data_IF_180651140443
#
_entry.id   IF_180651140443
#
_cell.length_a   1.000
_cell.length_b   1.000
_cell.length_c   1.000
_cell.angle_alpha   90.00
_cell.angle_beta   90.00
_cell.angle_gamma   90.00
#
_symmetry.space_group_name_H-M   'P 1'
#
loop_
_entity.id
_entity.type
_entity.pdbx_description
1 polymer ?
#
# COMPACT_ATOMS: atom_id res chain seq x y z
N UNK A 1 -29.02 -25.08 -7.65
CA UNK A 1 -28.75 -23.74 -7.84
C UNK A 1 -27.19 -24.07 -7.27
N UNK A 2 -26.35 -23.91 -8.16
CA UNK A 2 -24.97 -23.66 -7.26
C UNK A 2 -24.64 -22.73 -6.36
N UNK A 3 -24.61 -22.97 -5.27
CA UNK A 3 -24.09 -22.23 -4.42
C UNK A 3 -22.88 -20.96 -5.12
N UNK A 4 -22.81 -20.06 -5.43
CA UNK A 4 -21.76 -19.02 -5.60
C UNK A 4 -21.10 -19.18 -3.94
N UNK A 5 -19.96 -19.75 -3.91
CA UNK A 5 -19.01 -19.92 -2.72
C UNK A 5 -18.89 -18.25 -2.90
N UNK A 6 -18.71 -18.30 -1.48
CA UNK A 6 -18.20 -16.36 -1.16
C UNK A 6 -16.40 -16.17 -1.15
N UNK A 7 -15.94 -15.52 -2.53
CA UNK A 7 -15.30 -15.33 -2.61
C UNK A 7 -13.83 -14.39 -1.46
N UNK A 8 -14.75 -13.93 -0.89
CA UNK A 8 -14.33 -12.30 -0.08
C UNK A 8 -15.53 -12.30 0.30
N UNK A 9 -15.15 -10.78 1.47
CA UNK A 9 -16.16 -10.02 2.23
C UNK A 9 -16.82 -9.05 0.68
N UNK A 10 -15.81 -9.07 -0.06
CA UNK A 10 -17.07 -8.12 -0.93
C UNK A 10 -17.23 -8.54 -2.01
N UNK A 11 -18.22 -9.95 -1.38
CA UNK A 11 -18.33 -10.62 -2.91
C UNK A 11 -20.20 -9.72 -3.28
N UNK A 12 -19.91 -9.68 -4.79
CA UNK A 12 -21.29 -8.94 -5.08
C UNK A 12 -21.10 -7.47 -5.08
N UNK A 13 -20.26 -6.93 -5.25
CA UNK A 13 -19.52 -5.50 -5.18
C UNK A 13 -19.30 -5.38 -6.71
N UNK A 14 -19.90 -4.69 -7.24
CA UNK A 14 -19.77 -4.30 -8.45
C UNK A 14 -18.55 -2.87 -8.78
N UNK A 15 -17.67 -2.99 -9.11
CA UNK A 15 -16.65 -1.55 -9.23
C UNK A 15 -16.32 -1.40 -10.43
N UNK A 16 -16.39 -0.21 -11.42
CA UNK A 16 -16.36 0.20 -12.45
C UNK A 16 -14.70 0.59 -11.97
N UNK A 17 -13.12 0.47 -12.70
CA UNK A 17 -12.17 0.65 -12.47
C UNK A 17 -11.91 1.73 -13.92
N UNK A 18 -11.39 3.20 -13.91
CA UNK A 18 -11.14 3.22 -14.82
C UNK A 18 -9.17 3.04 -15.41
N UNK A 19 -9.08 2.42 -16.52
CA UNK A 19 -7.12 2.90 -16.61
C UNK A 19 -6.25 3.97 -16.16
N UNK A 20 -5.50 3.38 -15.06
CA UNK A 20 -4.35 4.46 -14.41
C UNK A 20 -3.34 3.79 -14.14
N UNK A 21 -2.18 4.26 -13.46
CA UNK A 21 -0.96 3.90 -13.16
C UNK A 21 -1.24 3.51 -10.97
N UNK A 22 0.24 2.97 -10.77
CA UNK A 22 0.40 3.53 -9.07
C UNK A 22 -0.89 3.08 -8.78
N UNK A 23 -1.38 4.11 -7.69
CA UNK A 23 -2.72 3.53 -6.62
C UNK A 23 -3.80 2.88 -7.28
N UNK A 24 -4.37 3.33 -8.05
CA UNK A 24 -5.90 2.92 -8.74
C UNK A 24 -5.45 1.65 -8.97
N UNK A 25 -5.03 1.36 -9.66
CA UNK A 25 -4.62 0.08 -10.19
C UNK A 25 -4.58 -1.23 -8.68
N UNK A 26 -4.10 -0.74 -8.08
CA UNK A 26 -3.69 -1.51 -6.37
C UNK A 26 -4.97 -1.18 -5.64
N UNK A 27 -5.75 -0.23 -5.30
CA UNK A 27 -7.14 -0.29 -4.64
C UNK A 27 -8.09 -1.50 -5.80
N UNK A 28 -7.90 -1.47 -6.85
CA UNK A 28 -8.77 -2.36 -7.31
C UNK A 28 -8.57 -3.84 -7.63
N UNK A 29 -7.36 -3.79 -7.31
CA UNK A 29 -6.62 -5.39 -6.95
C UNK A 29 -7.07 -5.88 -5.41
N UNK A 30 -7.14 -4.53 -4.48
CA UNK A 30 -7.39 -5.17 -3.22
C UNK A 30 -8.59 -5.10 -3.61
N UNK A 31 -9.56 -4.90 -3.83
CA UNK A 31 -11.45 -4.85 -3.96
C UNK A 31 -11.36 -6.59 -4.69
N UNK A 32 -10.77 -6.49 -6.22
CA UNK A 32 -10.93 -7.97 -6.60
C UNK A 32 -10.31 -9.10 -5.18
N UNK A 33 -9.30 -9.15 -5.12
CA UNK A 33 -9.08 -9.59 -4.29
C UNK A 33 -10.15 -10.29 -2.88
N UNK A 34 -10.63 -9.25 -2.64
CA UNK A 34 -11.79 -9.36 -1.38
C UNK A 34 -13.12 -10.08 -1.89
N UNK A 35 -13.32 -10.00 -3.36
CA UNK A 35 -14.56 -10.35 -3.68
C UNK A 35 -15.10 -10.05 -4.91
N UNK A 36 -14.71 -8.73 -5.16
CA UNK A 36 -15.64 -7.40 -5.62
C UNK A 36 -15.07 -7.80 -7.27
N UNK A 37 -16.01 -7.97 -8.15
CA UNK A 37 -16.40 -7.80 -9.13
C UNK A 37 -16.02 -6.14 -10.18
N UNK A 38 -14.72 -6.36 -10.97
CA UNK A 38 -14.12 -5.80 -11.85
C UNK A 38 -13.84 -5.63 -12.76
N UNK A 39 -15.02 -4.11 -13.42
CA UNK A 39 -14.74 -4.27 -14.85
C UNK A 39 -13.68 -3.32 -14.91
N UNK A 40 -12.78 -3.31 -15.77
CA UNK A 40 -11.91 -1.97 -16.15
C UNK A 40 -11.88 -1.63 -17.69
N UNK A 41 -12.44 -0.26 -17.53
CA UNK A 41 -12.61 0.73 -18.57
C UNK A 41 -11.15 1.06 -19.08
N UNK A 42 -10.48 0.17 -20.20
CA UNK A 42 -8.89 0.83 -21.00
C UNK A 42 -9.49 1.11 -22.21
N UNK A 43 -8.22 2.05 -22.47
CA UNK A 43 -8.09 2.25 -24.37
C UNK A 43 -7.90 1.14 -24.76
N UNK A 44 -8.51 0.89 -26.21
CA UNK A 44 -8.42 0.23 -27.41
C UNK A 44 -6.65 0.03 -27.54
N UNK A 45 -6.15 -1.32 -27.44
CA UNK A 45 -4.86 -1.63 -27.60
C UNK A 45 -3.82 -1.57 -26.00
N UNK A 46 -4.69 -1.10 -25.42
CA UNK A 46 -3.61 -1.64 -23.84
C UNK A 46 -3.53 -2.69 -23.88
N UNK A 47 -1.72 -2.61 -23.25
CA UNK A 47 -1.20 -3.86 -22.82
C UNK A 47 -0.74 -3.56 -21.09
N UNK A 48 -1.27 -4.78 -20.56
CA UNK A 48 -1.21 -4.96 -19.13
C UNK A 48 0.57 -4.39 -18.32
N UNK A 49 0.70 -3.24 -18.10
CA UNK A 49 1.67 -2.72 -17.27
C UNK A 49 2.63 -4.01 -16.31
N UNK A 50 1.76 -4.56 -15.27
CA UNK A 50 2.09 -5.28 -14.09
C UNK A 50 0.56 -6.04 -13.58
N UNK A 51 1.02 -7.35 -14.49
CA UNK A 51 -0.15 -8.60 -14.16
C UNK A 51 -0.54 -8.74 -12.93
N UNK A 52 0.71 -9.04 -12.19
CA UNK A 52 0.31 -8.96 -10.44
C UNK A 52 -0.63 -7.87 -10.04
N UNK A 53 -0.32 -6.42 -10.15
CA UNK A 53 -1.17 -5.36 -9.94
C UNK A 53 -2.96 -5.73 -10.65
N UNK A 54 -2.59 -6.03 -11.99
CA UNK A 54 -3.85 -6.04 -12.77
C UNK A 54 -4.66 -7.17 -12.98
N UNK A 55 -4.50 -8.02 -11.64
CA UNK A 55 -5.01 -9.33 -11.89
C UNK A 55 -6.75 -9.41 -11.33
N UNK A 56 -7.67 -10.38 -11.82
CA UNK A 56 -8.71 -10.40 -11.63
C UNK A 56 -9.93 -9.33 -11.93
N UNK A 57 -9.12 -8.42 -13.70
CA UNK A 57 -9.82 -7.21 -14.00
C UNK A 57 -10.61 -7.99 -15.15
N UNK A 58 -12.11 -7.76 -15.56
CA UNK A 58 -12.97 -7.96 -16.36
C UNK A 58 -12.55 -6.80 -17.28
N UNK A 59 -11.71 -6.90 -18.53
CA UNK A 59 -11.45 -5.64 -19.20
C UNK A 59 -12.65 -5.35 -20.63
N UNK A 60 -12.76 -3.73 -20.50
CA UNK A 60 -13.63 -3.56 -21.53
C UNK A 60 -12.71 -2.44 -22.28
N UNK A 61 -12.40 -2.56 -23.44
CA UNK A 61 -11.44 -1.59 -24.25
C UNK A 61 -12.38 -0.68 -25.10
N UNK A 62 -12.48 0.31 -24.25
CA UNK A 62 -13.69 1.42 -24.64
C UNK A 62 -12.84 2.79 -25.19
N UNK A 63 -13.13 3.63 -26.18
CA UNK A 63 -12.93 4.89 -26.65
C UNK A 63 -13.55 5.81 -25.91
N UNK A 64 -13.53 6.72 -25.33
CA UNK A 64 -13.99 7.31 -24.56
C UNK A 64 -14.54 8.22 -24.91
N UNK A 65 -14.10 8.73 -26.17
CA UNK A 65 -14.94 9.76 -27.21
C UNK A 65 -15.80 9.29 -28.05
N UNK A 66 -16.19 8.07 -28.61
CA UNK A 66 -17.03 7.61 -29.09
C UNK A 66 -18.43 8.15 -28.46
N UNK A 67 -19.55 8.01 -28.95
CA UNK A 67 -20.70 7.66 -28.69
C UNK A 67 -20.99 6.56 -28.20
N UNK A 68 -21.02 5.68 -28.60
CA UNK A 68 -20.75 3.87 -28.17
C UNK A 68 -19.57 4.17 -27.41
N UNK A 69 -18.55 4.13 -27.06
CA UNK A 69 -18.09 3.96 -25.35
C UNK A 69 -18.89 4.91 -24.20
N UNK A 70 -18.74 6.20 -24.56
CA UNK A 70 -19.93 7.00 -23.80
C UNK A 70 -21.06 6.02 -23.33
N UNK A 71 -22.08 5.91 -23.93
CA UNK A 71 -23.60 4.95 -23.75
C UNK A 71 -22.57 3.83 -22.95
N UNK A 72 -21.72 3.18 -23.54
CA UNK A 72 -21.31 2.01 -22.40
C UNK A 72 -20.89 1.99 -21.01
N UNK A 73 -20.44 2.99 -21.02
CA UNK A 73 -19.34 3.60 -19.59
C UNK A 73 -20.89 3.67 -18.73
N UNK A 74 -21.45 4.72 -19.16
CA UNK A 74 -23.18 5.36 -18.87
C UNK A 74 -23.83 4.26 -18.33
N UNK A 75 -23.50 2.98 -19.08
CA UNK A 75 -24.46 1.77 -18.71
C UNK A 75 -24.03 1.07 -17.48
N UNK A 76 -22.78 0.97 -17.69
CA UNK A 76 -21.82 -0.02 -16.78
C UNK A 76 -22.15 0.88 -15.25
N UNK A 77 -21.82 2.27 -15.16
CA UNK A 77 -22.08 3.09 -14.21
C UNK A 77 -23.67 3.37 -13.16
N UNK A 78 -24.48 2.94 -14.14
CA UNK A 78 -25.75 2.66 -13.33
C UNK A 78 -25.82 1.39 -12.82
N UNK A 79 -24.82 0.54 -13.15
CA UNK A 79 -25.09 -0.53 -12.00
C UNK A 79 -24.21 -1.05 -11.35
N UNK A 80 -23.35 -0.36 -11.18
CA UNK A 80 -21.69 -0.29 -10.36
C UNK A 80 -22.08 0.34 -8.84
N UNK A 81 -21.52 -0.15 -8.07
CA UNK A 81 -21.73 -0.09 -6.65
C UNK A 81 -20.30 1.36 -6.57
N UNK A 82 -19.16 1.38 -6.77
CA UNK A 82 -18.39 2.08 -6.55
C UNK A 82 -17.87 2.31 -8.43
N UNK A 83 -17.05 3.28 -8.11
CA UNK A 83 -15.68 3.74 -9.28
C UNK A 83 -15.01 4.10 -8.96
N UNK A 84 -13.63 3.82 -9.59
CA UNK A 84 -12.04 4.69 -9.15
C UNK A 84 -11.14 4.87 -10.83
N UNK A 85 -11.41 6.38 -10.18
CA UNK A 85 -10.75 6.51 -11.36
C UNK A 85 -9.75 7.46 -10.71
N UNK A 86 -8.37 7.72 -11.74
CA UNK A 86 -7.30 8.56 -11.31
C UNK A 86 -6.70 9.97 -12.20
N UNK A 87 -8.13 10.54 -12.91
CA UNK A 87 -7.72 11.85 -13.74
C UNK A 87 -7.31 13.15 -13.06
N UNK A 88 -6.69 13.76 -14.03
CA UNK A 88 -6.58 15.41 -13.49
C UNK A 88 -8.20 15.81 -12.94
N UNK A 89 -8.28 16.19 -12.00
CA UNK A 89 -9.24 17.65 -12.19
C UNK A 89 -9.92 18.07 -13.08
N UNK A 90 -11.37 17.82 -13.67
CA UNK A 90 -12.07 18.14 -14.27
C UNK A 90 -12.04 17.29 -15.83
N UNK A 91 -11.36 16.57 -15.86
CA UNK A 91 -11.11 15.37 -17.41
C UNK A 91 -12.30 14.50 -17.15
N UNK A 92 -13.04 14.15 -16.06
CA UNK A 92 -14.20 13.33 -16.02
C UNK A 92 -15.28 14.03 -15.97
N UNK A 93 -15.51 15.54 -15.52
CA UNK A 93 -16.31 16.27 -16.19
C UNK A 93 -16.32 16.82 -17.43
N UNK A 94 -15.92 17.16 -18.16
CA UNK A 94 -15.08 17.13 -19.84
C UNK A 94 -15.96 15.78 -20.76
N UNK A 95 -15.86 14.50 -19.75
CA UNK A 95 -16.23 13.77 -20.62
C UNK A 95 -17.42 13.31 -20.71
N UNK A 96 -18.47 14.54 -19.77
CA UNK A 96 -19.67 14.25 -19.06
C UNK A 96 -20.11 13.07 -18.06
N UNK A 97 -18.83 12.60 -17.76
CA UNK A 97 -18.85 11.49 -16.29
C UNK A 97 -18.67 12.07 -15.35
N UNK A 98 -18.46 13.57 -14.48
CA UNK A 98 -18.39 14.19 -13.51
C UNK A 98 -19.39 13.42 -12.22
N UNK A 99 -19.18 13.50 -11.45
CA UNK A 99 -19.85 13.13 -10.06
C UNK A 99 -21.31 14.01 -10.12
N UNK A 100 -21.42 15.30 -10.56
CA UNK A 100 -22.92 15.53 -10.81
C UNK A 100 -23.67 14.49 -11.57
N UNK A 101 -23.45 14.44 -12.55
CA UNK A 101 -24.29 13.68 -13.60
C UNK A 101 -24.14 11.98 -13.48
N UNK A 102 -23.27 11.42 -12.28
CA UNK A 102 -23.24 10.29 -12.22
C UNK A 102 -23.83 9.78 -11.32
N UNK A 103 -24.41 10.73 -10.16
CA UNK A 103 -24.69 10.71 -9.19
C UNK A 103 -26.32 11.09 -9.40
N UNK A 104 -26.27 11.92 -10.13
CA UNK A 104 -28.02 12.25 -10.47
C UNK A 104 -28.37 10.15 -11.20
N UNK A 105 -27.72 9.83 -12.06
CA UNK A 105 -27.85 8.79 -13.14
C UNK A 105 -28.14 7.76 -12.06
N UNK A 106 -27.37 7.38 -10.73
CA UNK A 106 -26.81 6.17 -9.40
C UNK A 106 -27.03 6.80 -8.45
N UNK A 107 -28.01 7.14 -7.78
CA UNK A 107 -27.60 8.15 -6.42
C UNK A 107 -26.45 7.32 -5.23
N UNK A 108 -26.76 5.51 -5.55
CA UNK A 108 -26.20 4.65 -4.59
C UNK A 108 -24.78 4.67 -4.71
N UNK A 109 -23.82 5.27 -6.06
CA UNK A 109 -22.56 5.20 -6.62
C UNK A 109 -21.40 5.88 -5.59
N UNK A 110 -20.30 4.55 -5.37
CA UNK A 110 -19.59 5.48 -4.69
C UNK A 110 -18.53 5.85 -5.84
N UNK A 111 -18.39 7.07 -5.48
CA UNK A 111 -17.37 7.62 -6.54
C UNK A 111 -15.88 8.23 -6.63
N UNK A 112 -15.00 7.30 -6.22
CA UNK A 112 -13.67 7.32 -5.56
C UNK A 112 -12.41 8.01 -6.79
N UNK A 113 -12.03 8.97 -6.36
CA UNK A 113 -11.15 10.40 -7.04
C UNK A 113 -9.75 9.80 -6.25
N UNK A 114 -8.84 8.92 -6.97
CA UNK A 114 -7.41 8.95 -6.30
C UNK A 114 -6.78 9.75 -7.40
N UNK A 115 -5.96 10.76 -6.61
CA UNK A 115 -5.37 11.68 -7.01
C UNK A 115 -4.00 11.49 -6.02
N UNK A 116 -3.10 12.89 -6.63
CA UNK A 116 -1.65 13.00 -6.29
C UNK A 116 -1.62 14.37 -4.97
N UNK A 117 -2.46 15.23 -5.38
CA UNK A 117 -2.79 16.43 -5.17
C UNK A 117 -4.33 16.44 -4.54
N UNK A 118 -4.95 16.47 -4.57
CA UNK A 118 -6.51 16.30 -4.49
C UNK A 118 -7.21 16.45 -5.64
N UNK A 119 -8.49 17.14 -5.70
CA UNK A 119 -9.47 17.93 -6.61
C UNK A 119 -9.37 19.46 -6.70
N UNK A 120 -8.56 19.88 -5.63
CA UNK A 120 -8.70 21.49 -5.53
C UNK A 120 -7.64 22.15 -5.00
N UNK A 121 -6.97 23.45 -4.71
CA UNK A 121 -5.87 23.59 -4.18
C UNK A 121 -4.58 23.94 -5.56
N UNK A 122 -3.47 24.40 -5.40
CA UNK A 122 -3.08 25.32 -6.31
C UNK A 122 -1.92 24.28 -7.11
N UNK A 123 -1.96 22.97 -6.72
CA UNK A 123 -1.14 21.48 -7.18
C UNK A 123 -1.92 20.97 -8.19
N UNK A 124 -3.60 21.40 -7.85
CA UNK A 124 -4.43 19.98 -8.20
C UNK A 124 -4.39 19.51 -9.71
N UNK A 125 -3.81 20.87 -10.64
CA UNK A 125 -3.69 20.14 -12.35
C UNK A 125 -1.79 20.38 -12.37
N UNK A 126 -1.48 20.21 -11.32
CA UNK A 126 -0.03 20.25 -11.58
C UNK A 126 0.47 18.10 -12.01
N UNK A 127 1.18 18.42 -12.93
CA UNK A 127 1.74 16.95 -13.04
C UNK A 127 2.62 16.62 -11.34
N UNK A 128 2.64 15.05 -11.25
CA UNK A 128 3.42 14.52 -10.30
C UNK A 128 3.29 12.94 -9.95
N UNK A 129 4.26 12.84 -9.41
CA UNK A 129 4.49 11.37 -9.10
C UNK A 129 4.73 10.94 -7.70
N UNK A 130 4.70 9.79 -6.79
CA UNK A 130 4.86 9.12 -5.49
C UNK A 130 5.96 10.64 -4.99
N UNK A 131 6.91 10.51 -5.06
CA UNK A 131 8.34 11.20 -4.65
C UNK A 131 7.76 12.74 -4.98
N UNK A 132 7.26 13.15 -5.64
CA UNK A 132 6.44 14.53 -5.45
C UNK A 132 5.16 15.17 -4.26
N UNK A 133 4.82 13.83 -4.13
CA UNK A 133 3.16 14.05 -3.21
C UNK A 133 3.93 14.06 -1.98
N UNK A 134 5.10 13.27 -1.87
CA UNK A 134 5.55 12.65 -0.67
C UNK A 134 6.64 14.25 -0.11
N UNK A 135 6.85 14.60 -1.04
CA UNK A 135 7.88 16.03 -0.49
C UNK A 135 7.62 17.02 0.55
N UNK A 136 6.14 17.31 -0.19
CA UNK A 136 5.43 18.79 0.78
C UNK A 136 5.00 17.92 1.99
N UNK A 137 4.78 17.09 1.84
CA UNK A 137 3.86 16.31 3.49
C UNK A 137 5.31 16.46 4.38
N UNK A 138 6.35 16.51 4.28
CA UNK A 138 7.74 16.35 5.69
C UNK A 138 7.68 14.61 5.57
N UNK A 139 7.24 13.77 4.92
CA UNK A 139 7.83 12.55 5.00
C UNK A 139 9.09 12.06 4.01
N UNK A 140 9.19 13.00 3.21
CA UNK A 140 10.57 12.67 1.96
C UNK A 140 11.84 12.61 3.16
N UNK A 141 11.98 14.27 3.63
CA UNK A 141 13.01 14.75 4.42
C UNK A 141 13.02 14.09 5.45
N UNK A 142 12.37 13.02 5.81
CA UNK A 142 12.07 12.44 7.44
C UNK A 142 13.16 11.46 7.01
N UNK A 143 13.18 10.86 6.04
CA UNK A 143 13.84 9.51 5.16
C UNK A 143 14.90 9.48 4.78
N UNK A 144 16.24 9.31 5.17
CA UNK A 144 17.33 8.70 4.60
C UNK A 144 18.63 8.94 6.08
N UNK A 145 20.16 8.76 5.46
CA UNK A 145 21.17 8.89 6.06
C UNK A 145 21.01 10.43 7.28
N UNK A 146 21.54 10.62 8.03
CA UNK A 146 22.38 12.13 8.94
C UNK A 146 23.22 12.51 7.37
N UNK A 147 23.14 13.82 7.04
CA UNK A 147 24.28 14.56 6.42
C UNK A 147 23.62 14.12 5.03
N UNK A 148 22.61 13.12 4.81
CA UNK A 148 22.83 13.01 3.22
C UNK A 148 21.51 13.24 2.35
N UNK A 149 21.01 13.25 1.22
CA UNK A 149 20.46 13.55 0.65
C UNK A 149 19.07 12.89 0.60
N UNK A 150 17.47 12.98 0.90
CA UNK A 150 16.63 12.00 1.06
C UNK A 150 16.82 11.39 0.25
N UNK A 151 16.19 9.40 0.83
CA UNK A 151 16.08 8.90 -0.09
C UNK A 151 14.22 8.35 -0.04
N UNK A 152 14.62 8.26 -1.77
CA UNK A 152 12.91 7.89 -2.40
C UNK A 152 12.19 6.33 -1.88
N UNK A 153 11.58 6.23 -0.37
CA UNK A 153 11.00 4.70 -0.02
C UNK A 153 10.30 3.76 -1.03
N UNK A 154 10.40 3.95 -2.65
CA UNK A 154 10.19 3.83 -3.49
C UNK A 154 8.90 4.20 -3.66
N UNK A 155 7.36 3.47 -4.38
CA UNK A 155 6.45 4.08 -4.02
C UNK A 155 5.50 3.59 -2.85
N UNK A 156 5.81 2.87 -2.13
CA UNK A 156 5.28 2.40 -0.61
C UNK A 156 4.73 3.41 -0.01
N UNK A 157 5.12 4.74 0.18
CA UNK A 157 4.47 5.79 1.03
C UNK A 157 3.55 6.71 0.52
N UNK A 158 3.81 7.21 -0.92
CA UNK A 158 3.04 7.94 -1.24
C UNK A 158 1.90 6.91 -2.58
N UNK A 159 1.96 6.53 -2.80
CA UNK A 159 1.08 5.75 -4.18
C UNK A 159 0.56 4.84 -3.27
N UNK A 160 0.88 3.72 -2.44
CA UNK A 160 0.36 2.70 -2.01
C UNK A 160 0.00 3.12 -0.26
N UNK A 161 0.73 3.53 0.10
CA UNK A 161 0.28 3.95 1.82
C UNK A 161 -0.68 4.95 1.61
N UNK A 162 -0.17 6.09 1.55
CA UNK A 162 -1.15 7.39 1.48
C UNK A 162 -2.47 7.39 0.37
N UNK A 163 -1.90 7.09 -0.70
CA UNK A 163 -2.77 7.13 -1.96
C UNK A 163 -4.14 5.35 -1.80
N UNK A 164 -3.36 4.33 -2.23
CA UNK A 164 -3.91 3.17 -2.05
C UNK A 164 -4.71 2.39 -0.88
N UNK A 165 -4.15 2.43 0.42
CA UNK A 165 -4.93 2.51 1.64
C UNK A 165 -6.07 3.31 2.38
N UNK A 166 -5.51 4.66 1.79
CA UNK A 166 -6.76 5.33 2.09
C UNK A 166 -7.92 5.81 1.13
N UNK A 167 -7.60 5.27 0.02
CA UNK A 167 -8.81 5.35 -1.14
C UNK A 167 -9.62 3.79 -0.89
N UNK A 168 -9.05 2.74 -0.41
CA UNK A 168 -9.59 1.71 -0.36
C UNK A 168 -10.69 1.75 1.10
N UNK A 169 -10.30 2.25 1.85
CA UNK A 169 -10.47 2.45 3.32
C UNK A 169 -11.82 4.22 3.33
N UNK A 170 -12.00 4.44 2.32
CA UNK A 170 -12.60 5.25 2.09
C UNK A 170 -13.97 4.92 0.94
N UNK A 171 -13.45 4.44 0.35
CA UNK A 171 -14.70 3.11 -0.56
C UNK A 171 -15.27 2.48 0.80
N UNK A 172 -14.48 1.74 1.85
CA UNK A 172 -15.29 0.66 2.21
C UNK A 172 -15.88 1.73 3.26
N UNK A 173 -15.45 2.85 3.81
CA UNK A 173 -16.72 4.07 5.09
C UNK A 173 -17.70 4.38 4.04
N UNK A 174 -17.33 4.79 3.14
CA UNK A 174 -18.32 5.21 2.51
C UNK A 174 -19.55 4.27 1.75
N UNK A 175 -19.31 3.03 1.59
CA UNK A 175 -20.36 1.41 0.94
C UNK A 175 -20.86 1.57 2.42
N UNK A 176 -20.49 1.60 3.66
CA UNK A 176 -21.00 1.48 5.12
C UNK A 176 -21.68 2.29 5.30
N UNK A 177 -21.08 3.54 5.26
CA UNK A 177 -22.28 4.88 5.37
C UNK A 177 -24.10 4.70 4.25
N UNK A 178 -23.42 4.25 3.06
CA UNK A 178 -24.20 4.37 2.16
C UNK A 178 -25.68 3.15 2.46
N UNK A 179 -25.20 1.88 3.70
CA UNK A 179 -26.29 1.24 3.94
C UNK A 179 -27.06 1.50 5.28
N UNK A 180 -27.02 2.93 5.28
CA UNK A 180 -27.85 3.94 6.37
C UNK A 180 -28.43 4.83 5.92
N UNK A 181 -27.87 5.70 4.81
CA UNK A 181 -28.66 6.93 3.88
C UNK A 181 -28.81 6.25 2.53
N UNK A 182 -28.72 5.12 2.24
CA UNK A 182 -29.06 4.46 0.86
C UNK A 182 -28.68 5.53 -0.14
N UNK A 183 -27.44 6.40 -0.06
CA UNK A 183 -26.65 6.92 -0.33
C UNK A 183 -25.24 6.97 -1.11
N UNK A 184 -24.97 7.16 -1.98
CA UNK A 184 -23.44 7.70 -2.29
C UNK A 184 -23.00 9.14 -2.15
N UNK A 185 -21.61 8.24 -2.12
CA UNK A 185 -20.75 9.91 -2.10
C UNK A 185 -19.57 10.36 -2.92
N UNK A 186 -18.90 10.64 -2.99
CA UNK A 186 -17.55 11.83 -3.53
C UNK A 186 -16.48 10.92 -2.39
N UNK A 187 -15.60 10.38 -2.82
CA UNK A 187 -14.38 10.11 -2.00
C UNK A 187 -13.24 10.55 -2.75
N UNK A 188 -12.89 12.01 -1.98
CA UNK A 188 -11.42 12.42 -2.37
C UNK A 188 -10.73 11.70 -2.31
N UNK A 189 -9.72 11.29 -2.73
CA UNK A 189 -8.32 10.24 -1.90
C UNK A 189 -7.16 10.65 -2.43
N UNK A 190 -6.71 12.09 -1.78
CA UNK A 190 -5.80 12.56 -2.12
C UNK A 190 -4.21 11.49 -1.89
N UNK A 191 -3.29 11.59 -2.47
CA UNK A 191 -2.05 10.97 -1.83
C UNK A 191 -1.14 12.17 -0.72
N UNK A 192 -1.29 13.23 -0.70
CA UNK A 192 -0.89 14.26 0.16
C UNK A 192 -1.55 14.52 1.46
N UNK A 193 -2.69 14.10 1.46
CA UNK A 193 -3.56 14.03 2.78
C UNK A 193 -3.55 12.88 3.88
N UNK A 194 -3.64 11.33 2.70
CA UNK A 194 -3.22 9.93 3.11
C UNK A 194 -1.91 10.10 4.18
N UNK A 195 -0.86 10.35 2.94
CA UNK A 195 0.72 10.86 3.81
C UNK A 195 0.65 11.67 4.59
N UNK A 196 -0.03 12.75 5.07
CA UNK A 196 0.44 13.36 5.97
C UNK A 196 -0.88 13.17 7.50
N UNK A 197 -1.71 12.20 7.03
CA UNK A 197 -2.20 11.47 8.11
C UNK A 197 -1.30 10.40 8.86
N UNK A 198 -0.40 9.56 7.64
CA UNK A 198 0.63 8.33 8.01
C UNK A 198 1.69 9.41 9.13
N UNK A 199 1.56 10.68 8.88
CA UNK A 199 2.78 11.53 9.85
C UNK A 199 2.06 11.79 10.61
N UNK A 200 0.81 11.38 11.46
CA UNK A 200 0.20 11.95 12.14
C UNK A 200 1.20 11.82 13.89
N UNK A 201 1.95 10.51 13.91
CA UNK A 201 2.66 10.42 14.71
C UNK A 201 3.85 11.05 15.31
N UNK A 202 4.07 11.77 14.02
CA UNK A 202 5.48 12.73 14.15
C UNK A 202 4.90 14.23 14.30
N UNK A 203 4.30 14.72 13.58
CA UNK A 203 3.60 15.74 13.94
C UNK A 203 2.92 16.37 15.57
N UNK A 204 2.66 14.84 16.11
CA UNK A 204 1.97 14.80 17.25
C UNK A 204 3.02 15.66 18.46
N UNK A 205 4.04 14.67 18.13
CA UNK A 205 5.55 14.41 18.81
C UNK A 205 6.45 15.74 19.35
N UNK A 206 6.72 16.51 20.20
CA UNK A 206 7.14 17.06 20.74
C UNK A 206 8.93 16.97 20.16
N UNK A 207 9.54 17.93 19.63
CA UNK A 207 11.31 18.04 19.42
C UNK A 207 11.56 17.00 20.74
N UNK A 208 12.55 15.62 19.92
CA UNK A 208 12.78 14.33 21.27
C UNK A 208 14.02 13.88 20.17
N UNK A 209 14.18 12.77 20.60
CA UNK A 209 14.51 11.57 20.03
C UNK A 209 13.92 10.96 19.31
N UNK A 210 12.55 11.10 19.27
CA UNK A 210 11.43 10.20 18.11
C UNK A 210 11.07 11.76 17.04
N UNK A 211 11.32 12.83 17.38
CA UNK A 211 10.84 13.73 16.72
C UNK A 211 12.48 14.95 16.28
N UNK A 212 13.30 14.93 15.53
CA UNK A 212 14.22 15.60 15.21
C UNK A 212 14.00 16.42 14.25
N UNK A 213 14.32 17.47 14.27
CA UNK A 213 14.75 18.53 12.90
C UNK A 213 16.07 18.14 11.84
N UNK A 214 16.81 17.17 11.99
CA UNK A 214 18.08 16.25 11.45
C UNK A 214 17.55 15.05 10.78
N UNK A 215 17.54 14.70 9.34
CA UNK A 215 17.28 13.21 8.65
C UNK A 215 18.50 12.70 9.43
N UNK A 216 17.57 11.51 9.51
CA UNK A 216 17.87 9.99 10.26
C UNK A 216 18.82 10.29 11.78
N UNK A 217 18.72 11.68 12.36
CA UNK A 217 19.05 11.86 13.40
C UNK A 217 17.92 11.28 14.61
N UNK A 218 16.79 10.86 14.34
CA UNK A 218 15.76 10.70 15.33
C UNK A 218 16.13 8.86 15.39
N UNK A 219 15.40 8.33 16.65
CA UNK A 219 15.47 7.15 16.81
C UNK A 219 15.15 5.98 16.02
N UNK A 220 13.51 6.21 15.09
CA UNK A 220 13.07 5.42 14.44
C UNK A 220 13.63 5.79 13.06
N UNK A 221 14.54 6.76 12.62
CA UNK A 221 15.43 7.27 11.47
C UNK A 221 16.79 6.64 10.85
N UNK A 222 16.82 5.25 12.28
CA UNK A 222 18.33 4.86 12.29
C UNK A 222 19.22 5.07 12.70
N UNK A 223 19.51 6.25 13.54
CA UNK A 223 20.34 7.08 14.97
C UNK A 223 20.11 6.02 15.77
N UNK A 224 19.67 5.49 16.28
CA UNK A 224 19.79 4.85 17.52
C UNK A 224 20.20 3.37 17.36
N UNK A 225 21.40 2.87 17.85
CA UNK A 225 22.12 1.40 17.69
C UNK A 225 21.39 0.06 17.78
N UNK A 226 20.03 0.16 18.38
CA UNK A 226 19.21 -0.70 18.58
C UNK A 226 17.95 -0.81 17.75
N UNK A 227 18.20 0.27 16.73
CA UNK A 227 16.94 0.68 15.80
C UNK A 227 17.80 0.63 14.57
N UNK A 228 17.97 0.01 14.18
CA UNK A 228 19.00 0.12 12.47
C UNK A 228 19.38 -0.75 12.00
N UNK A 229 19.69 -1.26 10.51
CA UNK A 229 20.55 -1.98 9.96
C UNK A 229 22.39 -2.22 10.22
N UNK A 230 22.61 -3.57 10.41
CA UNK A 230 24.12 -3.79 10.04
C UNK A 230 24.27 -4.54 9.19
N UNK A 231 25.70 -4.61 8.27
CA UNK A 231 25.90 -5.69 7.76
C UNK A 231 26.95 -6.81 8.36
N UNK A 232 26.88 -8.11 8.25
CA UNK A 232 27.69 -9.15 8.97
C UNK A 232 28.59 -9.71 8.03
N UNK A 233 29.03 -10.77 8.49
CA UNK A 233 30.72 -11.04 7.79
C UNK A 233 30.62 -11.09 6.45
N UNK A 234 29.42 -11.80 6.02
CA UNK A 234 28.94 -11.99 4.37
C UNK A 234 28.82 -10.92 3.59
N UNK A 235 28.56 -9.99 4.02
CA UNK A 235 28.32 -9.23 3.12
C UNK A 235 26.65 -8.61 3.39
N UNK A 236 25.86 -10.01 3.65
CA UNK A 236 24.51 -9.57 4.11
C UNK A 236 24.25 -9.01 5.44
N UNK A 237 23.06 -8.23 5.19
CA UNK A 237 22.48 -7.38 6.71
C UNK A 237 21.38 -8.21 7.02
N UNK A 238 21.42 -7.65 8.75
CA UNK A 238 20.25 -7.61 9.52
C UNK A 238 19.54 -6.48 9.91
N UNK A 239 18.62 -6.63 10.51
CA UNK A 239 17.96 -5.35 11.18
C UNK A 239 17.73 -5.86 12.53
N UNK A 240 17.68 -4.72 13.75
CA UNK A 240 17.56 -4.97 14.80
C UNK A 240 16.57 -3.69 14.84
N UNK A 241 15.33 -3.78 16.01
CA UNK A 241 14.27 -3.11 16.46
C UNK A 241 14.27 -3.07 18.14
N UNK A 242 15.20 -3.33 18.55
CA UNK A 242 14.87 -3.70 20.55
C UNK A 242 14.90 -2.54 20.74
N UNK A 243 13.45 -1.77 20.86
CA UNK A 243 13.38 -0.35 21.72
C UNK A 243 13.08 -0.65 23.02
N UNK A 244 12.53 -1.43 23.78
CA UNK A 244 12.04 -1.84 24.54
C UNK A 244 13.22 -2.44 25.67
N UNK A 245 13.48 -1.79 27.01
CA UNK A 245 15.06 -2.27 27.70
C UNK A 245 14.84 -3.67 27.67
N UNK A 246 14.06 -4.85 27.97
CA UNK A 246 13.80 -6.00 28.32
C UNK A 246 14.28 -6.64 26.67
N UNK A 247 14.14 -6.03 25.72
CA UNK A 247 14.50 -6.67 24.38
C UNK A 247 15.96 -6.42 23.87
N UNK A 248 16.16 -5.00 24.55
CA UNK A 248 17.49 -4.85 24.40
C UNK A 248 18.59 -5.71 25.25
N UNK A 249 17.76 -5.83 26.06
CA UNK A 249 18.62 -6.71 27.48
C UNK A 249 18.86 -8.22 26.87
N UNK A 250 18.02 -9.08 26.09
CA UNK A 250 17.87 -10.07 25.33
C UNK A 250 18.83 -9.78 24.00
N UNK A 251 18.96 -9.11 23.29
CA UNK A 251 19.54 -9.13 22.47
C UNK A 251 20.91 -9.10 22.86
N UNK A 252 21.75 -7.74 23.46
CA UNK A 252 22.58 -8.00 23.86
C UNK A 252 23.14 -9.36 24.51
N UNK A 253 22.40 -9.84 25.66
CA UNK A 253 22.87 -11.31 25.90
C UNK A 253 23.18 -12.27 25.31
N UNK A 254 22.18 -12.24 24.18
CA UNK A 254 22.06 -13.59 23.06
C UNK A 254 23.21 -13.56 22.45
N UNK A 255 23.81 -12.01 21.34
CA UNK A 255 24.91 -11.81 20.64
C UNK A 255 26.15 -11.71 21.87
N UNK A 256 25.96 -11.92 22.57
CA UNK A 256 27.15 -12.05 23.78
C UNK A 256 27.98 -10.60 23.10
N UNK A 257 27.22 -9.60 23.15
CA UNK A 257 27.73 -7.92 23.14
C UNK A 257 28.70 -7.35 24.47
N UNK A 258 29.21 -6.38 24.25
CA UNK A 258 30.40 -5.78 25.29
C UNK A 258 29.37 -5.70 26.29
N UNK A 259 29.96 -5.74 27.84
CA UNK A 259 29.02 -5.72 28.96
C UNK A 259 28.73 -3.82 28.74
N UNK A 260 29.52 -3.13 28.33
CA UNK A 260 29.30 -1.78 28.45
C UNK A 260 27.98 -0.90 27.46
N UNK A 261 27.55 -2.30 26.46
CA UNK A 261 26.49 -1.42 25.73
C UNK A 261 24.82 -1.64 26.67
N UNK A 262 24.98 -2.69 27.92
CA UNK A 262 23.76 -2.86 28.85
C UNK A 262 23.58 -1.19 29.75
N UNK A 263 24.17 -0.24 29.38
CA UNK A 263 23.49 0.81 30.48
C UNK A 263 23.72 2.27 29.01
N UNK A 264 22.42 3.28 28.76
CA UNK A 264 22.46 4.18 28.33
C UNK A 264 21.85 4.02 26.69
N UNK A 265 21.23 3.08 27.01
CA UNK A 265 20.51 2.91 25.72
C UNK A 265 20.07 4.18 25.16
N UNK A 266 19.08 4.93 25.93
CA UNK A 266 18.32 5.57 25.47
C UNK A 266 19.15 7.61 25.52
N UNK A 267 20.46 6.87 25.77
CA UNK A 267 21.04 8.43 25.65
C UNK A 267 21.17 8.54 24.00
N UNK A 268 20.84 9.78 23.45
CA UNK A 268 21.37 9.93 22.20
C UNK A 268 23.07 10.04 22.34
N UNK A 269 23.65 10.55 23.10
CA UNK A 269 25.01 11.02 22.95
C UNK A 269 25.88 9.63 23.27
N UNK A 270 25.28 7.91 23.49
CA UNK A 270 26.26 6.72 23.37
C UNK A 270 25.74 6.29 21.90
N UNK A 271 24.77 6.70 21.34
CA UNK A 271 24.28 5.79 19.93
C UNK A 271 25.16 5.91 18.96
N UNK A 272 26.28 7.01 18.46
CA UNK A 272 27.32 7.04 17.71
C UNK A 272 28.43 5.96 18.01
N UNK A 273 28.77 5.43 18.90
CA UNK A 273 29.92 4.47 19.81
C UNK A 273 29.29 3.33 19.89
N UNK A 274 28.04 2.99 20.10
CA UNK A 274 27.17 2.15 20.61
C UNK A 274 26.86 0.94 18.98
N UNK A 275 26.90 2.50 18.07
CA UNK A 275 26.20 1.60 16.85
C UNK A 275 28.06 0.51 16.02
N UNK A 276 29.22 1.76 16.49
CA UNK A 276 30.36 1.44 16.20
C UNK A 276 30.69 -0.39 16.29
N UNK A 277 30.34 -0.27 17.73
CA UNK A 277 30.63 -1.61 18.66
C UNK A 277 29.47 -2.90 18.11
N UNK A 278 28.34 -2.21 18.14
CA UNK A 278 27.40 -3.55 17.53
C UNK A 278 27.86 -3.43 15.69
N UNK A 279 27.81 -2.32 15.33
CA UNK A 279 28.49 -3.07 13.48
C UNK A 279 29.64 -4.01 13.36
N UNK A 280 30.96 -3.73 14.81
CA UNK A 280 31.89 -4.50 14.79
C UNK A 280 31.35 -6.18 15.47
N UNK A 281 30.67 -5.86 16.35
CA UNK A 281 30.13 -7.56 16.51
C UNK A 281 28.82 -8.07 15.38
N UNK A 282 28.30 -7.33 14.79
CA UNK A 282 27.39 -8.02 13.99
C UNK A 282 29.05 -8.45 12.64
N UNK A 283 29.31 -8.13 12.58
CA UNK A 283 30.80 -8.31 11.53
C UNK A 283 31.69 -9.86 11.64
N UNK A 284 31.20 -10.15 13.37
CA UNK A 284 31.72 -11.80 13.73
C UNK A 284 31.36 -12.45 13.00
N UNK A 285 29.87 -13.15 12.38
CA UNK A 285 29.47 -13.73 11.88
C UNK A 285 28.90 -13.82 10.51
N UNK A 286 28.74 -14.47 9.71
CA UNK A 286 27.63 -14.29 8.49
C UNK A 286 26.26 -14.40 9.00
N UNK A 287 25.24 -13.78 8.07
CA UNK A 287 23.64 -13.07 8.62
C UNK A 287 22.90 -15.05 9.01
N UNK A 288 23.48 -16.25 8.52
CA UNK A 288 22.65 -17.44 8.79
C UNK A 288 23.47 -17.81 9.69
N UNK A 289 24.32 -17.49 10.34
CA UNK A 289 24.58 -17.82 12.05
C UNK A 289 23.77 -16.71 13.32
N UNK A 290 23.80 -15.50 12.65
CA UNK A 290 22.76 -14.62 13.76
C UNK A 290 21.71 -14.90 13.60
N UNK A 291 20.94 -15.11 12.54
CA UNK A 291 19.26 -15.69 12.04
C UNK A 291 19.28 -17.25 13.20
N UNK A 292 20.05 -17.78 12.98
CA UNK A 292 20.11 -18.95 14.48
C UNK A 292 20.09 -18.76 15.81
N UNK A 293 20.71 -17.80 15.95
CA UNK A 293 20.64 -17.55 17.17
C UNK A 293 19.56 -16.17 18.08
N UNK A 294 18.89 -15.49 17.53
CA UNK A 294 18.26 -14.10 17.48
C UNK A 294 16.79 -14.33 16.54
N UNK A 295 16.57 -15.34 15.51
CA UNK A 295 15.57 -15.16 15.01
C UNK A 295 14.52 -16.08 15.74
N UNK A 296 13.08 -15.27 16.34
CA UNK A 296 12.16 -16.17 16.55
C UNK A 296 12.20 -15.94 18.37
N UNK A 297 12.96 -14.75 18.90
CA UNK A 297 13.79 -14.58 20.48
C UNK A 297 12.83 -12.90 19.85
N UNK A 298 12.82 -12.68 21.58
CA UNK A 298 12.21 -11.45 22.07
C UNK A 298 13.87 -10.23 21.34
N UNK A 299 14.69 -10.49 21.26
CA UNK A 299 15.58 -9.83 20.12
C UNK A 299 15.33 -8.29 19.47
N UNK A 300 14.07 -8.83 19.10
CA UNK A 300 13.78 -7.52 17.78
C UNK A 300 14.70 -7.71 16.29
N UNK A 301 15.00 -8.99 16.09
CA UNK A 301 15.84 -8.70 15.23
C UNK A 301 14.96 -9.75 14.05
N UNK A 302 15.51 -9.28 12.71
CA UNK A 302 15.71 -9.98 11.21
C UNK A 302 16.15 -10.16 10.36
N UNK A 303 16.78 -11.09 9.59
CA UNK A 303 17.45 -10.80 8.77
C UNK A 303 16.86 -10.12 7.92
N UNK A 304 17.53 -8.99 6.48
CA UNK A 304 17.33 -8.41 5.59
C UNK A 304 17.47 -9.13 4.32
N UNK A 305 16.00 -9.56 3.77
CA UNK A 305 16.41 -10.29 2.35
C UNK A 305 15.77 -9.81 1.37
N UNK A 306 16.18 -10.82 0.43
CA UNK A 306 16.88 -9.82 -1.17
C UNK A 306 15.02 -9.76 -1.40
N UNK A 307 14.77 -8.91 -2.52
CA UNK A 307 13.00 -9.40 -2.99
C UNK A 307 12.70 -10.28 -3.95
N UNK A 308 13.35 -11.11 -4.11
CA UNK A 308 13.06 -12.32 -4.85
C UNK A 308 13.42 -13.88 -4.01
N UNK A 309 14.34 -13.55 -2.55
CA UNK A 309 14.25 -14.60 -1.65
C UNK A 309 13.14 -14.26 -1.28
N UNK A 310 12.40 -13.00 -0.80
CA UNK A 310 11.58 -13.24 0.53
C UNK A 310 10.42 -13.96 0.37
N UNK A 311 10.01 -14.89 -0.73
CA UNK A 311 8.72 -15.70 -1.07
C UNK A 311 9.55 -16.84 -0.13
N UNK A 312 10.88 -17.29 0.23
CA UNK A 312 11.59 -18.50 0.72
C UNK A 312 11.74 -17.80 2.09
N UNK A 313 11.57 -16.99 3.11
CA UNK A 313 11.84 -16.96 4.06
C UNK A 313 10.43 -17.45 4.94
N UNK A 314 10.99 -18.63 5.95
CA UNK A 314 10.42 -19.79 6.79
C UNK A 314 9.04 -19.11 7.06
N UNK A 315 8.98 -17.81 7.70
CA UNK A 315 7.90 -17.43 8.05
C UNK A 315 7.06 -16.87 6.76
N UNK A 316 7.25 -16.37 5.62
CA UNK A 316 5.90 -16.16 4.53
C UNK A 316 5.96 -17.32 4.31
N UNK A 317 6.76 -17.93 3.84
CA UNK A 317 5.96 -19.53 3.64
C UNK A 317 4.88 -19.96 4.24
N UNK A 318 5.48 -20.23 6.10
CA UNK A 318 4.11 -20.63 6.50
C UNK A 318 2.81 -19.99 6.60
N UNK A 319 3.42 -18.74 6.38
CA UNK A 319 2.07 -17.51 6.19
C UNK A 319 1.25 -17.55 4.94
N UNK A 320 2.00 -18.42 4.14
CA UNK A 320 1.75 -18.35 2.69
C UNK A 320 1.19 -16.72 2.00
N UNK A 321 2.40 -16.01 2.32
CA UNK A 321 2.28 -14.49 2.38
C UNK A 321 2.35 -14.30 0.46
N UNK A 322 2.78 -15.42 -0.29
CA UNK A 322 3.11 -15.82 -1.53
C UNK A 322 2.26 -17.16 -2.52
N UNK A 323 1.42 -16.50 -3.65
CA UNK A 323 0.70 -17.80 -4.38
C UNK A 323 1.45 -17.68 -5.69
N UNK A 324 1.77 -19.02 -5.99
CA UNK A 324 2.17 -19.42 -7.52
C UNK A 324 0.72 -19.26 -7.97
N UNK A 325 0.26 -18.80 -9.17
CA UNK A 325 -1.16 -18.38 -9.84
C UNK A 325 -0.88 -17.61 -11.35
N UNK A 326 -1.10 -18.59 -12.24
CA UNK A 326 -0.52 -18.07 -13.59
C UNK A 326 0.84 -18.45 -14.16
N UNK A 327 1.56 -19.21 -13.16
CA UNK A 327 3.01 -19.49 -13.86
C UNK A 327 3.62 -18.44 -13.39
N UNK A 328 3.31 -17.28 -12.52
CA UNK A 328 4.38 -16.42 -11.32
C UNK A 328 3.39 -16.31 -9.78
N UNK A 329 4.70 -15.96 -9.31
CA UNK A 329 4.40 -15.60 -7.79
C UNK A 329 3.53 -14.26 -7.70
N UNK A 330 2.44 -14.36 -6.66
CA UNK A 330 1.79 -13.21 -6.91
C UNK A 330 2.15 -12.87 -4.87
N UNK A 331 1.41 -11.80 -4.60
CA UNK A 331 1.42 -11.70 -3.73
C UNK A 331 -0.26 -12.22 -2.79
N UNK A 332 -0.20 -12.82 -1.81
CA UNK A 332 -1.58 -13.46 -1.09
C UNK A 332 -2.73 -12.51 -0.74
N UNK A 333 -3.70 -12.24 -1.18
CA UNK A 333 -4.33 -11.16 -0.66
C UNK A 333 -4.55 -11.37 0.71
N UNK A 334 -4.46 -9.90 1.16
CA UNK A 334 -4.52 -8.67 2.59
C UNK A 334 -5.38 -8.09 2.77
N UNK A 335 -6.17 -7.54 3.70
CA UNK A 335 -5.97 -8.39 5.11
C UNK A 335 -6.78 -10.15 5.06
N UNK A 336 -6.32 -10.77 6.23
CA UNK A 336 -7.14 -12.04 5.75
C UNK A 336 -8.27 -12.30 6.72
N UNK A 337 -8.78 -12.91 6.40
CA UNK A 337 -10.56 -12.80 6.57
C UNK A 337 -10.92 -14.54 7.06
N UNK A 338 -11.10 -14.67 8.25
CA UNK A 338 -11.47 -16.00 8.39
C UNK A 338 -12.45 -16.93 8.43
N UNK A 339 -13.69 -16.58 7.91
CA UNK A 339 -14.91 -17.01 7.39
C UNK A 339 -15.28 -16.36 6.27
N UNK A 340 -14.61 -15.66 5.41
CA UNK A 340 -14.51 -14.67 4.13
C UNK A 340 -13.34 -14.65 3.66
N UNK A 341 -12.20 -15.87 3.02
CA UNK A 341 -11.16 -15.51 2.78
C UNK A 341 -11.09 -14.76 1.41
N UNK A 342 -10.01 -13.77 1.43
CA UNK A 342 -9.99 -13.15 -0.11
C UNK A 342 -9.06 -14.08 -0.98
N UNK A 343 -9.14 -14.11 -2.20
CA UNK A 343 -8.82 -15.01 -3.27
C UNK A 343 -8.40 -14.92 -3.96
N UNK A 344 -7.63 -14.78 -4.58
CA UNK A 344 -6.70 -14.60 -6.83
C UNK A 344 -7.60 -15.12 -7.74
N UNK A 345 -8.43 -14.46 -8.30
CA UNK A 345 -9.54 -14.94 -9.46
C UNK A 345 -8.55 -14.76 -11.11
N UNK A 346 -9.36 -15.38 -11.77
CA UNK A 346 -8.63 -15.09 -13.10
C UNK A 346 -9.48 -14.01 -14.05
N UNK A 347 -9.34 -13.66 -14.80
CA UNK A 347 -9.92 -12.11 -15.61
C UNK A 347 -10.61 -13.90 -16.77
N UNK A 348 -11.53 -13.79 -16.02
CA UNK A 348 -11.92 -15.11 -17.31
C UNK A 348 -12.89 -14.66 -18.17
N UNK A 349 -13.27 -13.41 -18.34
CA UNK A 349 -14.55 -13.03 -18.54
C UNK A 349 -14.28 -11.45 -19.71
N UNK A 350 -15.08 -11.30 -21.01
CA UNK A 350 -14.91 -10.00 -21.06
C UNK A 350 -15.74 -8.61 -20.26
N UNK A 351 -15.42 -7.64 -20.48
CA UNK A 351 -16.06 -6.41 -19.42
C UNK A 351 -17.08 -6.39 -20.06
N UNK A 352 -17.52 -6.21 -21.42
CA UNK A 352 -18.95 -5.94 -22.15
C UNK A 352 -19.94 -6.94 -21.29
N UNK A 353 -19.30 -8.21 -21.78
CA UNK A 353 -20.20 -9.39 -20.93
C UNK A 353 -20.84 -9.21 -19.46
N UNK A 354 -19.85 -8.86 -18.90
CA UNK A 354 -19.95 -8.54 -17.24
C UNK A 354 -20.98 -7.29 -16.89
N UNK A 355 -20.80 -6.36 -17.78
CA UNK A 355 -21.30 -5.10 -17.58
C UNK A 355 -23.02 -5.52 -18.08
N UNK A 356 -23.24 -6.30 -19.75
CA UNK A 356 -24.71 -6.73 -19.84
C UNK A 356 -25.57 -7.44 -18.67
N UNK A 357 -24.38 -8.47 -18.04
CA UNK A 357 -25.28 -9.29 -16.94
C UNK A 357 -25.68 -8.57 -15.93
N UNK A 358 -24.51 -7.29 -15.15
CA UNK A 358 -25.35 -6.23 -14.49
C UNK A 358 -26.52 -5.69 -14.87
N UNK A 359 -26.72 -5.25 -16.15
CA UNK A 359 -27.92 -4.76 -16.65
C UNK A 359 -29.50 -5.81 -16.60
N UNK A 360 -28.90 -6.74 -16.55
CA UNK A 360 -30.10 -7.60 -16.38
C UNK A 360 -30.56 -8.21 -15.02
N UNK A 361 -30.30 -7.78 -14.10
CA UNK A 361 -30.25 -7.71 -12.24
C UNK A 361 -29.64 -9.01 -11.51
N UNK A 362 -28.29 -9.82 -12.41
CA UNK A 362 -27.33 -10.75 -11.85
C UNK A 362 -26.80 -10.10 -10.77
#
# INVERSE_FOLDING_TARGET
>A
MAEHAAHGPLTGLKVVEFQGIGPGPHVAMMLADLGAEVVRIERPGHQPMNPVVERARHRAAVDLKSEEGQRFVHEALKHADVLVEGFRPGVMERLGLGPDVLLEANPRLVYARMTGWGQDGPLAQAAGHDLNYIAITGALDSIGAKGELPIPPQNLVGDFGGGSMYCAMGILAALYERERSGKGQVVDAAIVDGVTSLMSFFYGQPHSALRTTERGAGLLGGAAHFYRCYECADGKEVSVGAIEPQFYAELLQRADAPEELREGQMNPANWDDYTEKLAALFKTKPQAEWVKLLEGTDACFAPVVPLDEAKDHPHMKARGAFVEHGGRSHTAPAPRFDRTPGTIRDSAQDGEEVVARWSQGG
#
